data_IF_956378344000
#
_entry.id   IF_956378344000
#
_cell.length_a   1.000
_cell.length_b   1.000
_cell.length_c   1.000
_cell.angle_alpha   90.00
_cell.angle_beta   90.00
_cell.angle_gamma   90.00
#
_symmetry.space_group_name_H-M   'P 1'
#
loop_
_entity.id
_entity.type
_entity.pdbx_description
1 polymer ?
#
# COMPACT_ATOMS: atom_id res chain seq x y z
N UNK A 1 -24.60 -29.82 16.26
CA UNK A 1 -24.55 -29.30 17.41
C UNK A 1 -22.82 -29.83 17.85
N UNK A 2 -22.03 -28.89 18.22
CA UNK A 2 -21.00 -28.75 18.46
C UNK A 2 -20.10 -28.81 17.03
N UNK A 3 -19.65 -27.01 16.67
CA UNK A 3 -18.67 -27.27 15.97
C UNK A 3 -17.73 -26.22 16.76
N UNK A 4 -16.10 -26.77 16.40
CA UNK A 4 -14.91 -25.60 16.43
C UNK A 4 -14.17 -26.10 15.41
N UNK A 5 -13.70 -25.12 14.26
CA UNK A 5 -13.18 -25.35 13.26
C UNK A 5 -11.71 -24.81 14.22
N UNK A 6 -10.69 -25.82 13.49
CA UNK A 6 -9.43 -25.33 14.20
C UNK A 6 -8.97 -24.13 13.30
N UNK A 7 -8.62 -22.80 14.86
CA UNK A 7 -7.46 -21.78 14.52
C UNK A 7 -5.81 -22.14 14.35
N UNK A 8 -5.80 -22.32 13.05
CA UNK A 8 -4.02 -22.13 13.05
C UNK A 8 -3.63 -21.00 12.97
N UNK A 9 -1.98 -21.01 13.96
CA UNK A 9 -1.45 -19.44 13.59
C UNK A 9 -1.12 -19.17 12.24
N UNK A 10 -1.94 -18.77 11.68
CA UNK A 10 -1.16 -18.73 9.79
C UNK A 10 -1.07 -17.09 10.60
N UNK A 11 0.48 -17.32 10.12
CA UNK A 11 0.67 -15.61 9.83
C UNK A 11 0.54 -14.89 9.01
N UNK A 12 -0.47 -13.47 9.34
CA UNK A 12 -0.93 -12.70 8.12
C UNK A 12 -0.98 -11.82 8.61
N UNK A 13 0.20 -10.99 8.69
CA UNK A 13 0.36 -9.42 9.12
C UNK A 13 -0.53 -8.26 7.64
N UNK A 14 -1.51 -8.71 7.86
CA UNK A 14 -2.68 -8.24 7.02
C UNK A 14 -2.97 -7.29 8.56
N UNK A 15 -2.40 -5.93 9.09
CA UNK A 15 -2.56 -5.08 10.21
C UNK A 15 -3.73 -4.57 9.27
N UNK A 16 -4.92 -4.22 10.46
CA UNK A 16 -6.13 -3.49 10.04
C UNK A 16 -5.71 -2.16 9.96
N UNK A 17 -4.64 -1.31 8.85
CA UNK A 17 -4.47 -0.33 8.66
C UNK A 17 -5.64 0.25 8.35
N UNK A 18 -6.31 1.25 9.33
CA UNK A 18 -7.74 2.10 9.37
C UNK A 18 -7.42 2.87 7.74
N UNK A 19 -8.33 3.42 7.47
CA UNK A 19 -8.81 3.72 6.26
C UNK A 19 -8.08 5.53 6.58
N UNK A 20 -6.85 5.57 5.36
CA UNK A 20 -6.15 6.37 5.44
C UNK A 20 -4.55 6.76 5.34
N UNK A 21 -4.11 5.43 6.01
CA UNK A 21 -2.76 5.66 6.14
C UNK A 21 -1.92 4.47 5.77
N UNK A 22 -2.06 4.16 4.48
CA UNK A 22 -1.11 3.24 3.86
C UNK A 22 0.40 3.39 4.16
N UNK A 23 1.33 2.07 4.30
CA UNK A 23 2.80 2.28 4.39
C UNK A 23 3.73 3.44 3.00
N UNK A 24 2.45 2.95 1.83
CA UNK A 24 2.72 4.07 0.93
C UNK A 24 3.15 4.81 0.90
N UNK A 25 1.71 5.79 1.42
CA UNK A 25 2.22 7.87 1.78
C UNK A 25 3.41 7.51 2.80
N UNK A 26 3.51 7.08 3.44
CA UNK A 26 4.67 7.47 4.29
C UNK A 26 5.81 7.14 3.53
N UNK A 27 6.17 5.75 2.82
CA UNK A 27 7.22 5.71 2.24
C UNK A 27 7.19 6.24 1.03
N UNK A 28 6.16 6.36 0.16
CA UNK A 28 6.56 7.61 -0.90
C UNK A 28 6.67 9.09 -1.09
N UNK A 29 6.38 9.25 0.50
CA UNK A 29 5.81 10.59 0.57
C UNK A 29 6.97 11.85 -0.24
N UNK A 30 8.47 11.63 -0.40
CA UNK A 30 9.22 12.49 -0.72
C UNK A 30 9.19 11.77 -2.92
N UNK A 31 8.75 10.74 -3.30
CA UNK A 31 8.56 10.80 -4.52
C UNK A 31 7.36 11.05 -4.92
N UNK A 32 6.41 11.00 -3.99
CA UNK A 32 4.64 11.61 -4.58
C UNK A 32 5.25 13.15 -4.56
N UNK A 33 5.59 14.12 -3.60
CA UNK A 33 6.33 15.85 -3.81
C UNK A 33 7.41 15.50 -4.75
N UNK A 34 7.89 15.08 -5.63
CA UNK A 34 9.28 15.09 -6.81
C UNK A 34 8.52 14.97 -7.81
N UNK A 35 7.52 13.49 -7.95
CA UNK A 35 7.38 13.06 -9.48
C UNK A 35 5.55 13.13 -9.37
N UNK A 36 4.87 13.09 -8.42
CA UNK A 36 3.03 13.10 -8.41
C UNK A 36 2.95 13.74 -7.05
N UNK A 37 3.53 15.54 -7.01
CA UNK A 37 2.75 16.61 -6.26
C UNK A 37 1.06 16.93 -6.94
N UNK A 38 1.07 17.04 -8.29
CA UNK A 38 -0.05 17.35 -9.09
C UNK A 38 -0.82 16.28 -8.84
N UNK A 39 -0.75 15.44 -8.60
CA UNK A 39 -1.50 13.93 -8.51
C UNK A 39 -2.83 14.03 -7.28
N UNK A 40 -4.04 13.89 -7.45
CA UNK A 40 -4.92 14.27 -6.28
C UNK A 40 -5.14 12.69 -5.10
N UNK A 41 -4.62 13.27 -4.12
CA UNK A 41 -4.15 12.78 -3.13
C UNK A 41 -6.08 12.33 -2.70
N UNK A 42 -6.07 11.18 -2.20
CA UNK A 42 -7.29 10.71 -1.87
C UNK A 42 -7.99 9.61 -2.87
N UNK A 43 -8.09 9.38 -4.25
CA UNK A 43 -8.50 8.73 -4.89
C UNK A 43 -7.56 8.17 -5.85
N UNK A 44 -6.49 7.21 -5.30
CA UNK A 44 -5.60 6.69 -5.98
C UNK A 44 -4.57 6.71 -7.36
N UNK A 45 -4.81 8.31 -7.27
CA UNK A 45 -4.52 8.89 -8.64
C UNK A 45 -2.55 8.75 -8.34
N UNK A 46 -2.23 9.01 -6.98
CA UNK A 46 -1.18 9.14 -6.37
C UNK A 46 -0.29 7.56 -6.75
N UNK A 47 -1.36 6.96 -6.26
CA UNK A 47 -0.39 5.11 -6.47
C UNK A 47 -0.51 4.97 -7.76
N UNK A 48 -1.10 5.64 -8.80
CA UNK A 48 -1.23 5.34 -10.66
C UNK A 48 0.30 6.41 -10.70
N UNK A 49 0.25 7.29 -10.49
CA UNK A 49 1.55 8.05 -11.06
C UNK A 49 2.41 7.09 -10.70
N UNK A 50 2.99 7.02 -8.82
CA UNK A 50 4.20 6.06 -8.43
C UNK A 50 4.34 4.80 -9.05
N UNK A 51 3.26 4.21 -9.27
CA UNK A 51 3.53 2.79 -10.55
C UNK A 51 3.95 3.23 -12.01
N UNK A 52 3.40 3.87 -12.17
CA UNK A 52 4.04 4.81 -13.96
C UNK A 52 5.56 5.21 -13.09
N UNK A 53 5.91 5.51 -12.26
CA UNK A 53 7.38 6.02 -12.01
C UNK A 53 7.92 5.40 -10.90
N UNK A 54 7.31 3.90 -11.27
CA UNK A 54 8.04 2.81 -9.99
C UNK A 54 9.77 2.88 -10.18
N UNK A 55 10.14 2.76 -11.49
CA UNK A 55 11.49 2.84 -11.80
C UNK A 55 12.48 3.67 -11.25
N UNK A 56 12.05 4.98 -10.99
CA UNK A 56 11.98 6.57 -10.81
C UNK A 56 12.41 6.85 -9.48
N UNK A 57 11.16 6.00 -8.49
CA UNK A 57 10.97 6.36 -7.02
C UNK A 57 12.03 5.20 -6.31
N UNK A 58 12.02 5.73 -4.74
CA UNK A 58 13.30 4.88 -4.16
C UNK A 58 12.60 3.71 -4.06
N UNK A 59 13.57 2.93 -3.70
CA UNK A 59 13.51 1.16 -3.47
C UNK A 59 12.43 1.45 -2.41
N UNK A 60 12.64 2.14 -1.15
CA UNK A 60 11.60 1.28 -0.08
C UNK A 60 10.11 2.14 -0.66
N UNK A 61 9.80 2.91 -1.89
CA UNK A 61 8.33 3.18 -1.88
C UNK A 61 7.89 1.95 -2.94
N UNK A 62 8.94 1.37 -4.11
CA UNK A 62 8.68 0.13 -4.73
C UNK A 62 8.46 -1.09 -4.17
N UNK A 63 8.85 -1.22 -2.77
CA UNK A 63 8.57 -2.09 -1.63
C UNK A 63 7.06 -1.83 -1.12
N UNK A 64 6.80 -0.70 -0.53
CA UNK A 64 5.63 -0.36 -0.44
C UNK A 64 4.59 -0.50 -1.10
N UNK A 65 4.86 -0.09 -2.80
CA UNK A 65 3.53 -0.11 -3.30
C UNK A 65 3.51 -1.47 -3.74
N UNK A 66 4.48 -2.89 -3.49
CA UNK A 66 4.21 -4.08 -3.68
C UNK A 66 3.76 -4.65 -2.16
N UNK A 67 3.96 -4.17 -1.30
CA UNK A 67 3.55 -4.35 -0.09
C UNK A 67 2.24 -4.53 0.34
N UNK A 68 1.70 -3.25 -0.18
CA UNK A 68 -0.02 -3.03 -0.06
C UNK A 68 -0.63 -3.57 -1.79
N UNK A 69 -0.36 -4.31 -1.94
CA UNK A 69 -1.09 -4.83 -3.20
C UNK A 69 -2.51 -4.12 -3.38
N UNK A 70 -2.75 -4.15 -4.30
CA UNK A 70 -4.16 -3.30 -5.16
C UNK A 70 -5.56 -4.61 -4.51
N UNK A 71 -5.94 -3.72 -3.24
CA UNK A 71 -6.90 -4.75 -3.00
C UNK A 71 -7.21 -6.35 -3.76
N UNK A 72 -6.35 -7.24 -2.97
CA UNK A 72 -7.15 -8.55 -2.83
C UNK A 72 -8.20 -8.42 -2.78
N UNK A 73 -9.21 -8.77 -3.95
CA UNK A 73 -10.46 -9.22 -4.05
C UNK A 73 -10.99 -10.08 -2.88
#
# INVERSE_FOLDING_TARGET
>A
MMGQGGMGPGQGTGQRMGPGMGPVAMQCQKDIEAFCADERHGRGGVRDCLEANKSKVSDACKAALDSTGVGRR
#
